data_IF_114814250442
#
_entry.id   IF_114814250442
#
_cell.length_a   1.000
_cell.length_b   1.000
_cell.length_c   1.000
_cell.angle_alpha   90.00
_cell.angle_beta   90.00
_cell.angle_gamma   90.00
#
_symmetry.space_group_name_H-M   'P 1'
#
loop_
_entity.id
_entity.type
_entity.pdbx_description
1 polymer ?
#
# COMPACT_ATOMS: atom_id res chain seq x y z
N UNK A 1 -7.55 23.07 -3.33
CA UNK A 1 -8.27 23.20 -1.66
C UNK A 1 -6.52 22.55 -0.54
N UNK A 2 -5.41 22.90 -1.43
CA UNK A 2 -4.30 22.32 -0.60
C UNK A 2 -3.21 23.45 -0.59
N UNK A 3 -3.60 25.16 -0.08
CA UNK A 3 -2.41 25.70 -0.06
C UNK A 3 -1.45 25.73 1.00
N UNK A 4 -0.56 25.70 0.59
CA UNK A 4 1.04 26.10 0.86
C UNK A 4 1.66 25.35 2.41
N UNK A 5 1.12 24.33 3.22
CA UNK A 5 0.91 23.64 3.94
C UNK A 5 1.09 22.00 3.92
N UNK A 6 2.32 21.86 4.89
CA UNK A 6 2.45 20.31 4.69
C UNK A 6 1.17 19.14 5.18
N UNK A 7 0.86 18.98 4.26
CA UNK A 7 -0.33 17.40 4.48
C UNK A 7 -0.21 16.92 5.87
N UNK A 8 -0.67 16.72 6.93
CA UNK A 8 -0.53 15.70 7.81
C UNK A 8 -1.46 14.38 7.73
N UNK A 9 -1.51 13.66 8.07
CA UNK A 9 -2.63 12.05 8.55
C UNK A 9 -3.65 12.95 8.88
N UNK A 10 -3.76 13.59 9.89
CA UNK A 10 -5.31 14.31 9.97
C UNK A 10 -6.00 15.01 8.88
N UNK A 11 -5.60 15.65 8.83
CA UNK A 11 -6.02 16.44 7.17
C UNK A 11 -6.51 15.53 6.40
N UNK A 12 -5.87 14.13 6.05
CA UNK A 12 -6.54 13.23 5.16
C UNK A 12 -7.27 12.68 5.72
N UNK A 13 -7.55 11.96 7.11
CA UNK A 13 -8.67 11.33 7.89
C UNK A 13 -9.84 11.98 7.34
N UNK A 14 -9.91 13.35 7.54
CA UNK A 14 -11.76 13.71 6.95
C UNK A 14 -11.81 13.97 5.63
N UNK A 15 -10.89 13.37 4.66
CA UNK A 15 -11.25 12.74 3.21
C UNK A 15 -11.54 11.48 3.16
N UNK A 16 -12.83 11.52 2.36
CA UNK A 16 -13.22 10.47 1.41
C UNK A 16 -12.07 9.35 1.38
N UNK A 17 -12.09 8.28 1.69
CA UNK A 17 -11.10 6.85 1.38
C UNK A 17 -11.63 5.85 0.65
N UNK A 18 -11.17 5.67 -0.61
CA UNK A 18 -11.42 3.89 -1.37
C UNK A 18 -10.07 2.82 -0.70
N UNK A 19 -10.29 2.36 -0.19
CA UNK A 19 -9.08 1.14 -0.20
C UNK A 19 -9.66 -0.52 0.01
N UNK A 20 -8.45 -0.95 -0.22
CA UNK A 20 -8.60 -2.60 -0.41
C UNK A 20 -9.51 -3.08 0.60
N UNK A 21 -9.88 -4.31 0.80
CA UNK A 21 -11.03 -5.06 1.63
C UNK A 21 -10.27 -5.03 3.00
N UNK A 22 -10.70 -5.38 3.81
CA UNK A 22 -10.46 -5.03 5.56
C UNK A 22 -9.70 -6.31 6.18
N UNK A 23 -9.72 -7.16 4.73
CA UNK A 23 -9.13 -8.57 5.33
C UNK A 23 -7.98 -8.51 4.37
N UNK A 24 -7.29 -7.33 4.17
CA UNK A 24 -5.74 -7.50 3.43
C UNK A 24 -4.80 -6.73 4.00
N UNK A 25 -3.66 -7.21 3.89
CA UNK A 25 -2.64 -6.35 4.17
C UNK A 25 -2.37 -5.04 4.12
N UNK A 26 -3.08 -4.61 2.92
CA UNK A 26 -2.76 -2.78 2.64
C UNK A 26 -3.66 -2.29 3.77
N UNK A 27 -4.56 -3.01 3.99
CA UNK A 27 -5.68 -2.24 4.34
C UNK A 27 -5.49 -2.32 6.34
N UNK A 28 -4.75 -3.61 6.51
CA UNK A 28 -4.27 -3.66 7.94
C UNK A 28 -2.85 -2.55 8.19
N UNK A 29 -2.30 -2.27 7.41
CA UNK A 29 -1.13 -1.31 7.25
C UNK A 29 -1.72 -0.01 7.63
N UNK A 30 -2.45 0.69 6.54
CA UNK A 30 -2.76 1.84 6.62
C UNK A 30 -3.56 1.88 7.89
N UNK A 31 -4.84 1.30 8.69
CA UNK A 31 -5.12 1.07 9.64
C UNK A 31 -4.02 1.16 10.58
N UNK A 32 -3.25 0.74 11.07
CA UNK A 32 -2.01 0.59 11.92
C UNK A 32 -1.79 2.30 11.65
N UNK A 33 -1.31 2.81 11.13
CA UNK A 33 -0.80 3.98 10.67
C UNK A 33 -1.87 5.29 11.64
N UNK A 34 -2.46 4.91 11.03
CA UNK A 34 -3.87 5.70 11.59
C UNK A 34 -4.07 5.22 13.47
N UNK A 35 -4.20 4.49 13.33
CA UNK A 35 -4.67 4.26 14.94
C UNK A 35 -3.59 3.87 15.74
N UNK A 36 -2.05 3.83 15.37
CA UNK A 36 -1.17 5.10 15.72
C UNK A 36 -1.19 6.57 16.11
N UNK A 37 -1.65 7.01 15.11
CA UNK A 37 -2.33 8.49 15.97
C UNK A 37 -3.06 9.02 16.17
N UNK A 38 -4.26 7.77 17.03
CA UNK A 38 -5.30 8.01 17.53
C UNK A 38 -6.44 8.67 16.32
N UNK A 39 -6.48 8.13 15.00
CA UNK A 39 -7.26 8.48 13.98
C UNK A 39 -8.38 7.78 13.28
N UNK A 40 -8.77 7.73 12.64
CA UNK A 40 -9.31 6.75 11.97
C UNK A 40 -9.93 7.38 10.54
N UNK A 41 -9.49 6.53 9.45
CA UNK A 41 -9.88 7.01 8.44
C UNK A 41 -11.29 6.87 7.75
N UNK A 42 -11.49 8.26 7.08
CA UNK A 42 -13.02 7.97 6.71
C UNK A 42 -13.07 7.06 5.46
N UNK A 43 -13.18 5.79 5.26
CA UNK A 43 -13.24 4.68 4.27
C UNK A 43 -14.95 4.69 3.57
N UNK A 44 -15.27 4.96 2.98
CA UNK A 44 -16.15 5.18 1.90
C UNK A 44 -16.57 3.87 1.54
N UNK A 45 -15.62 3.60 0.40
CA UNK A 45 -15.45 2.37 -0.42
C UNK A 45 -14.46 1.19 0.04
N UNK A 46 -14.91 0.28 -0.40
CA UNK A 46 -13.64 -1.04 -0.20
C UNK A 46 -13.71 -1.82 -1.44
N UNK A 47 -12.93 -2.16 -1.74
CA UNK A 47 -13.03 -3.14 -3.53
C UNK A 47 -11.27 -3.49 -3.44
N UNK A 48 -11.24 -4.65 -3.74
CA UNK A 48 -9.60 -5.14 -4.40
C UNK A 48 -8.97 -5.32 -5.38
N UNK A 49 -9.92 -4.66 -6.76
CA UNK A 49 -9.61 -4.48 -7.78
C UNK A 49 -8.87 -3.04 -7.96
N UNK A 50 -7.30 -3.21 -7.69
CA UNK A 50 -6.46 -1.77 -7.71
C UNK A 50 -7.14 -0.77 -8.94
N UNK A 51 -7.21 -1.51 -10.06
CA UNK A 51 -7.45 -0.51 -11.07
C UNK A 51 -8.77 0.58 -11.02
N UNK A 52 -9.92 -0.45 -10.03
CA UNK A 52 -10.78 0.27 -9.66
C UNK A 52 -10.54 1.31 -9.10
N UNK A 53 -10.08 1.17 -7.70
CA UNK A 53 -9.49 2.09 -7.10
C UNK A 53 -8.61 3.23 -7.68
N UNK A 54 -7.65 3.26 -8.16
CA UNK A 54 -7.09 4.18 -9.25
C UNK A 54 -7.55 5.04 -9.91
N UNK A 55 -8.53 4.91 -10.91
CA UNK A 55 -10.14 4.88 -11.73
C UNK A 55 -10.63 6.08 -10.59
N UNK A 56 -10.84 5.51 -9.45
CA UNK A 56 -11.78 6.17 -8.37
C UNK A 56 -11.08 7.54 -7.80
N UNK A 57 -9.50 7.34 -7.61
CA UNK A 57 -8.75 8.30 -7.30
C UNK A 57 -8.98 9.55 -8.55
N UNK A 58 -8.37 8.94 -9.58
CA UNK A 58 -7.97 9.62 -10.65
C UNK A 58 -9.21 10.77 -10.85
N UNK A 59 -10.54 10.41 -10.59
CA UNK A 59 -11.94 11.32 -10.91
C UNK A 59 -12.19 12.24 -9.74
N UNK A 60 -11.22 11.86 -9.16
CA UNK A 60 -11.41 13.26 -7.90
C UNK A 60 -12.51 12.42 -6.15
N UNK A 61 -13.14 11.10 -6.71
CA UNK A 61 -14.05 10.84 -6.02
C UNK A 61 -13.59 10.27 -4.61
N UNK A 62 -12.12 9.99 -4.04
CA UNK A 62 -11.77 9.61 -2.59
C UNK A 62 -10.37 9.50 -2.72
N UNK A 63 -9.71 9.30 -1.99
CA UNK A 63 -8.02 8.82 -2.02
C UNK A 63 -7.93 7.48 -1.57
N UNK A 64 -6.46 7.28 -1.93
CA UNK A 64 -6.08 5.60 -1.95
C UNK A 64 -4.49 5.39 -1.36
N UNK A 65 -4.23 4.43 -1.20
CA UNK A 65 -2.85 3.96 -1.14
C UNK A 65 -3.10 3.11 -2.32
N UNK A 66 -2.11 3.05 -3.07
CA UNK A 66 -1.52 2.31 -4.39
C UNK A 66 -0.22 2.14 -4.31
N UNK A 67 0.28 0.80 -5.00
CA UNK A 67 1.72 0.47 -5.03
C UNK A 67 2.36 1.33 -5.75
N UNK A 68 3.17 1.73 -5.71
CA UNK A 68 3.88 3.07 -6.73
C UNK A 68 4.14 2.32 -7.91
N UNK A 69 4.45 1.20 -8.58
CA UNK A 69 4.38 1.00 -9.85
C UNK A 69 2.96 1.17 -10.70
N UNK A 70 1.92 1.67 -9.57
CA UNK A 70 0.26 2.44 -10.62
C UNK A 70 0.10 4.08 -10.60
N UNK A 71 1.47 4.82 -9.82
CA UNK A 71 1.67 5.74 -10.15
C UNK A 71 1.55 6.61 -11.63
N UNK A 72 0.97 7.53 -11.96
CA UNK A 72 1.17 8.03 -13.57
C UNK A 72 0.55 9.27 -13.72
N UNK A 73 0.61 10.32 -14.66
CA UNK A 73 -0.29 11.05 -14.69
C UNK A 73 -1.69 11.74 -14.26
N UNK A 74 -1.99 10.36 -13.93
CA UNK A 74 -3.81 10.29 -13.63
C UNK A 74 -3.91 10.43 -12.18
N UNK A 75 -2.33 10.54 -11.03
CA UNK A 75 -3.12 10.49 -9.96
C UNK A 75 -2.19 10.49 -9.47
N UNK A 76 -2.03 12.01 -8.23
CA UNK A 76 -0.93 12.35 -7.69
C UNK A 76 -0.69 11.65 -6.37
N UNK A 77 0.48 11.60 -6.00
CA UNK A 77 1.08 11.16 -4.37
C UNK A 77 0.77 12.27 -3.84
N UNK A 78 0.07 12.01 -2.13
CA UNK A 78 -0.17 13.18 -1.36
C UNK A 78 1.28 12.73 -0.46
N UNK A 79 2.13 13.90 -0.41
CA UNK A 79 3.39 13.86 0.44
C UNK A 79 3.11 13.87 1.55
N UNK A 80 3.48 12.90 2.63
CA UNK A 80 3.36 12.62 3.80
C UNK A 80 4.75 12.84 4.86
N UNK A 81 5.41 14.00 5.38
CA UNK A 81 6.90 13.99 5.52
C UNK A 81 6.83 13.00 6.91
N UNK A 82 7.98 11.79 7.29
CA UNK A 82 8.23 11.31 8.24
C UNK A 82 7.14 9.49 8.41
N UNK A 83 6.25 9.61 7.12
CA UNK A 83 5.04 8.78 6.67
C UNK A 83 5.81 7.52 5.65
N UNK A 84 6.30 6.36 5.89
CA UNK A 84 6.88 5.42 4.83
C UNK A 84 6.21 4.01 5.18
N UNK A 85 5.27 4.03 4.10
CA UNK A 85 5.12 2.42 4.23
C UNK A 85 5.11 1.28 3.62
N UNK A 86 5.79 0.25 4.36
CA UNK A 86 6.78 -0.46 3.95
C UNK A 86 6.09 -1.84 3.88
N UNK A 87 6.01 -2.99 3.28
CA UNK A 87 5.86 -4.42 3.41
C UNK A 87 7.04 -5.36 2.98
N UNK A 88 7.07 -6.77 3.86
CA UNK A 88 7.79 -7.68 3.74
C UNK A 88 6.83 -8.88 3.34
N UNK A 89 7.39 -9.15 2.17
CA UNK A 89 7.43 -10.31 0.96
C UNK A 89 7.95 -11.55 1.47
N UNK A 90 7.30 -12.71 1.78
CA UNK A 90 8.19 -14.14 1.65
C UNK A 90 7.27 -14.95 1.24
N UNK A 91 7.64 -16.37 0.91
CA UNK A 91 6.92 -17.10 0.45
C UNK A 91 6.50 -18.26 1.51
N UNK A 92 5.62 -19.19 1.44
CA UNK A 92 5.08 -19.86 2.21
C UNK A 92 5.12 -21.11 1.86
N UNK A 93 5.92 -22.55 2.67
CA UNK A 93 5.97 -23.62 2.37
C UNK A 93 5.49 -24.03 3.37
N UNK A 94 4.93 -25.91 2.77
CA UNK A 94 4.08 -26.59 3.43
C UNK A 94 5.04 -27.64 4.50
N UNK A 95 5.57 -27.80 5.45
CA UNK A 95 6.69 -28.61 6.49
C UNK A 95 6.47 -29.90 6.25
N UNK A 96 5.55 -30.35 5.60
CA UNK A 96 5.56 -31.91 5.66
C UNK A 96 6.09 -32.52 4.32
N UNK A 97 6.42 -31.65 2.86
CA UNK A 97 6.66 -31.38 1.65
C UNK A 97 8.53 -31.42 1.36
N UNK A 98 8.70 -32.32 0.65
CA UNK A 98 10.21 -32.55 0.29
C UNK A 98 10.05 -31.23 -1.13
N UNK A 99 10.85 -30.31 -0.85
CA UNK A 99 10.87 -29.50 -1.94
C UNK A 99 11.81 -29.75 -2.99
N UNK A 100 11.41 -29.40 -4.21
CA UNK A 100 11.82 -30.14 -5.55
C UNK A 100 13.27 -29.43 -6.01
N UNK A 101 14.05 -29.95 -6.86
CA UNK A 101 15.11 -28.69 -7.07
C UNK A 101 14.88 -27.45 -8.03
N UNK A 102 13.25 -27.47 -8.18
CA UNK A 102 12.97 -26.17 -9.60
C UNK A 102 11.76 -25.35 -8.29
N UNK A 103 11.79 -25.72 -7.04
CA UNK A 103 11.43 -25.00 -6.40
C UNK A 103 12.19 -24.46 -5.17
N UNK A 104 13.54 -25.02 -5.11
CA UNK A 104 14.62 -24.87 -4.61
C UNK A 104 15.52 -23.81 -5.35
N UNK A 105 15.12 -23.94 -6.68
CA UNK A 105 15.82 -22.80 -7.49
C UNK A 105 14.91 -21.48 -7.72
N UNK A 106 13.92 -21.62 -7.92
CA UNK A 106 12.82 -20.48 -7.62
C UNK A 106 12.78 -20.10 -6.46
N UNK A 107 13.39 -20.17 -5.39
CA UNK A 107 13.29 -19.41 -3.84
C UNK A 107 14.69 -18.72 -4.22
N UNK A 108 15.85 -19.15 -4.57
CA UNK A 108 16.71 -18.81 -4.86
C UNK A 108 17.15 -17.49 -5.85
N UNK A 109 16.14 -17.53 -6.93
CA UNK A 109 15.96 -16.51 -7.79
C UNK A 109 15.50 -15.50 -7.09
N UNK A 110 14.51 -15.87 -6.34
CA UNK A 110 13.38 -14.50 -5.43
C UNK A 110 14.11 -14.28 -4.71
N UNK A 111 15.20 -15.08 -3.71
CA UNK A 111 15.76 -14.55 -2.64
C UNK A 111 17.13 -13.55 -3.56
N UNK A 112 17.62 -13.26 -4.74
CA UNK A 112 18.69 -12.76 -5.29
C UNK A 112 17.78 -11.51 -6.13
N UNK A 113 16.42 -11.57 -5.86
CA UNK A 113 15.94 -9.93 -6.09
C UNK A 113 15.32 -9.62 -5.58
N UNK A 114 15.84 -9.64 -3.68
CA UNK A 114 15.01 -9.06 -2.58
C UNK A 114 15.61 -7.63 -2.83
N UNK A 115 14.78 -5.99 -3.49
CA UNK A 115 15.36 -5.23 -3.20
C UNK A 115 15.49 -4.68 -1.48
N UNK A 116 16.28 -4.44 -1.21
CA UNK A 116 17.09 -3.86 -0.05
C UNK A 116 16.32 -2.57 0.34
N UNK A 117 15.40 -2.38 1.55
CA UNK A 117 14.86 -0.81 2.00
C UNK A 117 16.12 0.38 1.34
N UNK A 118 16.11 0.91 0.87
CA UNK A 118 16.91 1.82 0.33
C UNK A 118 17.69 2.06 -0.91
N UNK A 119 17.73 0.72 -2.13
CA UNK A 119 18.24 0.49 -3.14
C UNK A 119 17.46 1.41 -4.14
N UNK A 120 16.74 1.73 -4.46
CA UNK A 120 15.86 2.33 -5.60
C UNK A 120 15.73 3.76 -4.97
N UNK A 121 15.92 5.09 -5.55
CA UNK A 121 15.45 6.23 -5.11
C UNK A 121 14.16 6.59 -6.16
#
# INVERSE_FOLDING_TARGET
LLENGAVSLADIALHPAVFPGGNTFTHHIVRRLFEAQGLTPNIAMSTNYLETIKMMVSIGLAWSVLPRTMLDEQVARIPLPGIQLSRQLGYILHTERTLSNAARAFMALLDAQIDLPGTRA
#
